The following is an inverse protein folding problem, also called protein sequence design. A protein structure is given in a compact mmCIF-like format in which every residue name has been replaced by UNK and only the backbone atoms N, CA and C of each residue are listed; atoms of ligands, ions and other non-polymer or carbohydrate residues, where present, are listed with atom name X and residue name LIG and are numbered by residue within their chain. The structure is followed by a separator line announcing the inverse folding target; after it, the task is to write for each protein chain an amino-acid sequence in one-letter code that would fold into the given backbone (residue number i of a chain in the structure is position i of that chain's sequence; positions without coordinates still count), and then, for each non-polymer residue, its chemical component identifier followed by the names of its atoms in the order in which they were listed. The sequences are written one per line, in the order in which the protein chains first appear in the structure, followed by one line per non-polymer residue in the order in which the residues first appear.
data_IF_700780248827
#
_entry.id   IF_700780248827
#
_cell.length_a   1.000
_cell.length_b   1.000
_cell.length_c   1.000
_cell.angle_alpha   90.00
_cell.angle_beta   90.00
_cell.angle_gamma   90.00
#
_symmetry.space_group_name_H-M   'P 1'
#
loop_
_entity.id
_entity.type
_entity.pdbx_description
1 polymer ?
#
# COMPACT_ATOMS: atom_id res chain seq x y z
N UNK A 1 13.33 9.61 3.61
CA UNK A 1 12.08 9.25 3.89
C UNK A 1 11.37 9.64 2.33
N UNK A 2 11.45 8.43 1.33
CA UNK A 2 10.84 8.58 -0.11
C UNK A 2 9.03 8.52 0.20
N UNK A 3 8.73 10.07 0.17
CA UNK A 3 7.31 10.13 0.12
C UNK A 3 6.97 9.92 -1.31
N UNK A 4 6.03 8.45 -1.31
CA UNK A 4 6.09 7.87 -2.96
C UNK A 4 4.77 8.64 -2.98
N UNK A 5 5.06 9.59 -4.14
CA UNK A 5 3.48 9.78 -4.37
C UNK A 5 3.67 9.13 -6.15
N UNK A 6 2.54 8.58 -6.13
CA UNK A 6 2.00 8.22 -7.33
C UNK A 6 1.32 9.37 -8.05
N UNK A 7 2.01 9.24 -9.38
CA UNK A 7 1.36 10.21 -10.26
C UNK A 7 0.35 10.63 -10.51
N UNK A 8 0.16 12.09 -11.00
CA UNK A 8 -1.02 12.64 -11.24
C UNK A 8 -1.80 11.69 -11.94
N UNK A 9 -3.30 11.97 -12.04
CA UNK A 9 -4.44 10.77 -12.85
C UNK A 9 -4.10 10.91 -14.71
N UNK A 10 -4.11 12.49 -15.08
CA UNK A 10 -3.54 12.70 -16.58
C UNK A 10 -2.43 12.38 -16.86
N UNK A 11 -1.30 12.57 -16.09
CA UNK A 11 0.02 12.36 -16.21
C UNK A 11 0.12 10.44 -16.62
N UNK A 12 -0.68 9.64 -15.58
CA UNK A 12 -1.00 8.48 -15.68
C UNK A 12 -1.49 7.74 -17.10
N UNK A 13 -2.44 8.32 -17.43
CA UNK A 13 -3.63 8.31 -18.77
C UNK A 13 -2.77 8.19 -20.06
N UNK A 14 -1.99 9.46 -19.73
CA UNK A 14 -0.96 9.94 -20.78
C UNK A 14 0.12 8.68 -21.09
N UNK A 15 0.71 7.95 -20.08
CA UNK A 15 1.72 7.29 -20.30
C UNK A 15 1.11 5.83 -20.15
N UNK A 16 -0.25 5.68 -20.21
CA UNK A 16 -0.82 4.24 -20.10
C UNK A 16 -1.23 4.28 -21.35
N UNK A 17 -1.94 5.26 -22.35
CA UNK A 17 -1.81 5.26 -23.74
C UNK A 17 -0.62 5.31 -24.46
N UNK A 18 0.67 5.58 -24.07
CA UNK A 18 1.39 5.57 -24.83
C UNK A 18 2.50 4.19 -24.87
N UNK A 19 2.36 3.59 -23.32
CA UNK A 19 3.12 2.08 -22.96
C UNK A 19 1.99 1.22 -24.37
N UNK A 20 0.75 1.38 -24.17
CA UNK A 20 -0.46 0.44 -25.68
C UNK A 20 0.13 0.38 -26.43
N UNK A 21 0.98 1.64 -27.30
CA UNK A 21 1.28 1.66 -28.35
C UNK A 21 2.86 0.98 -28.67
N UNK A 22 3.45 0.25 -27.59
CA UNK A 22 4.24 -0.14 -27.36
C UNK A 22 5.66 0.91 -26.90
N UNK A 23 5.52 2.02 -26.56
CA UNK A 23 6.70 2.93 -26.26
C UNK A 23 7.18 2.40 -24.91
N UNK A 24 8.88 2.22 -25.15
CA UNK A 24 9.27 1.70 -24.52
C UNK A 24 10.11 2.78 -23.25
N UNK A 25 9.52 3.92 -23.58
CA UNK A 25 10.27 4.79 -22.78
C UNK A 25 8.87 5.22 -21.94
N UNK A 26 7.64 4.92 -22.16
CA UNK A 26 6.38 5.02 -21.44
C UNK A 26 6.25 3.86 -20.28
N UNK A 27 6.60 2.97 -20.75
CA UNK A 27 6.54 1.54 -19.71
C UNK A 27 7.85 1.79 -18.70
N UNK A 28 8.83 2.60 -19.39
CA UNK A 28 10.20 2.36 -18.20
C UNK A 28 9.84 3.81 -17.29
N UNK A 29 9.36 4.24 -17.45
CA UNK A 29 8.46 5.47 -16.66
C UNK A 29 7.95 4.97 -15.71
N UNK A 30 6.90 4.65 -16.57
CA UNK A 30 5.72 3.95 -15.46
C UNK A 30 6.54 2.34 -14.16
N UNK A 31 7.26 1.69 -15.01
CA UNK A 31 7.90 0.75 -13.87
C UNK A 31 9.24 1.76 -13.01
N UNK A 32 9.55 3.14 -13.26
CA UNK A 32 10.58 3.84 -12.66
C UNK A 32 9.09 4.09 -11.10
N UNK A 33 8.07 5.25 -11.53
CA UNK A 33 7.31 5.77 -10.69
C UNK A 33 6.46 4.65 -9.85
N UNK A 34 6.12 3.23 -10.29
CA UNK A 34 5.18 2.22 -9.50
C UNK A 34 5.81 1.15 -9.22
N UNK A 35 7.29 0.88 -9.15
CA UNK A 35 8.19 -0.19 -8.97
C UNK A 35 8.21 0.15 -6.64
N UNK A 36 8.81 1.30 -6.64
CA UNK A 36 8.58 1.74 -5.47
C UNK A 36 7.32 1.72 -4.62
N UNK A 37 6.41 2.40 -4.86
CA UNK A 37 5.06 2.15 -4.01
C UNK A 37 4.73 0.28 -4.10
N UNK A 38 4.58 -0.06 -4.85
CA UNK A 38 4.52 -1.66 -5.39
C UNK A 38 4.97 -2.71 -4.35
N UNK A 39 6.34 -2.06 -4.01
CA UNK A 39 7.10 -3.03 -3.36
C UNK A 39 6.89 -2.59 -2.00
N UNK A 40 6.87 -1.58 -1.54
CA UNK A 40 6.30 -1.05 -0.29
C UNK A 40 5.40 -2.30 0.16
N UNK A 41 4.14 -1.63 -0.70
CA UNK A 41 2.65 -2.34 -0.43
C UNK A 41 2.45 -3.96 -0.57
N UNK A 42 3.84 -4.93 -1.33
CA UNK A 42 3.76 -6.18 -1.06
C UNK A 42 5.19 -6.69 0.14
N UNK A 43 6.11 -5.72 0.26
CA UNK A 43 6.58 -6.10 2.02
C UNK A 43 6.07 -5.67 3.06
N UNK A 44 5.47 -4.84 3.02
CA UNK A 44 4.27 -4.57 4.25
C UNK A 44 3.55 -6.06 4.71
N UNK A 45 3.85 -6.97 3.87
CA UNK A 45 2.62 -7.69 3.81
C UNK A 45 3.43 -9.04 3.71
N UNK A 46 4.64 -9.34 2.92
CA UNK A 46 5.41 -10.37 3.12
C UNK A 46 6.49 -10.27 4.05
N UNK A 47 6.86 -9.35 4.27
CA UNK A 47 7.57 -9.66 5.60
C UNK A 47 9.49 -9.87 5.18
N UNK A 48 9.55 -10.32 3.76
CA UNK A 48 10.72 -10.87 3.18
C UNK A 48 11.14 -9.72 2.36
N UNK A 49 12.05 -9.35 2.37
CA UNK A 49 12.61 -8.04 1.19
C UNK A 49 12.87 -8.80 -0.27
N UNK A 50 13.97 -10.42 -0.17
CA UNK A 50 13.68 -10.67 -1.36
C UNK A 50 12.98 -11.25 -2.18
N UNK A 51 12.11 -11.37 -1.74
CA UNK A 51 10.64 -12.01 -1.75
C UNK A 51 9.35 -11.00 -2.37
N UNK A 52 10.06 -9.91 -1.48
CA UNK A 52 8.65 -8.48 -2.31
C UNK A 52 9.68 -8.48 -3.56
N UNK A 53 10.40 -8.12 -3.74
CA UNK A 53 11.62 -7.68 -4.94
C UNK A 53 11.03 -8.96 -6.20
N UNK A 54 10.65 -10.05 -5.91
CA UNK A 54 10.53 -11.06 -6.63
C UNK A 54 9.40 -11.12 -7.39
N UNK A 55 8.06 -10.86 -6.24
CA UNK A 55 6.97 -10.63 -6.60
C UNK A 55 6.25 -9.44 -6.79
N UNK A 56 7.28 -8.51 -6.66
CA UNK A 56 6.95 -6.93 -7.33
C UNK A 56 7.50 -7.03 -8.74
N UNK A 57 8.69 -7.74 -9.07
CA UNK A 57 9.23 -7.93 -10.41
C UNK A 57 8.20 -8.72 -11.52
N UNK A 58 7.20 -9.99 -10.77
CA UNK A 58 6.27 -10.78 -11.25
C UNK A 58 5.10 -10.03 -11.78
N UNK A 59 4.97 -8.28 -11.13
CA UNK A 59 3.77 -7.67 -11.34
C UNK A 59 4.04 -7.26 -12.75
N UNK A 60 5.06 -6.36 -13.05
CA UNK A 60 5.91 -5.87 -13.78
C UNK A 60 5.68 -6.53 -14.98
N UNK A 61 6.17 -8.01 -15.13
CA UNK A 61 6.20 -8.74 -15.89
C UNK A 61 5.04 -8.86 -16.69
N UNK A 62 4.10 -9.17 -16.21
CA UNK A 62 2.52 -9.31 -16.06
C UNK A 62 2.01 -7.93 -16.69
N UNK A 63 2.50 -6.97 -16.19
CA UNK A 63 1.95 -5.49 -17.29
C UNK A 63 2.53 -5.60 -18.34
N UNK A 64 3.57 -5.73 -18.61
CA UNK A 64 4.25 -5.73 -19.74
C UNK A 64 3.64 -7.39 -20.59
N UNK A 65 3.48 -7.77 -20.43
CA UNK A 65 2.41 -9.04 -21.25
C UNK A 65 1.06 -8.26 -21.67
N UNK A 66 0.60 -7.86 -20.37
CA UNK A 66 -0.85 -7.17 -20.63
C UNK A 66 -0.73 -6.00 -21.60
N UNK A 67 -0.01 -5.49 -21.37
CA UNK A 67 0.15 -4.24 -22.51
C UNK A 67 0.56 -4.67 -24.33
N UNK A 68 1.05 -5.92 -24.39
CA UNK A 68 1.40 -6.11 -25.75
C UNK A 68 0.60 -7.56 -26.18
N UNK A 69 -0.79 -7.69 -25.13
CA UNK A 69 -1.78 -8.72 -25.30
C UNK A 69 -3.16 -7.18 -25.45
N UNK A 70 -4.10 -8.37 -25.40
CA UNK A 70 -5.34 -6.97 -25.81
C UNK A 70 -6.05 -6.97 -24.08
N UNK A 71 -5.37 -6.99 -22.84
CA UNK A 71 -5.78 -7.30 -21.58
C UNK A 71 -5.00 -6.03 -20.74
N UNK A 72 -4.69 -5.08 -22.12
CA UNK A 72 -3.95 -3.80 -21.07
C UNK A 72 -4.92 -3.19 -20.06
N UNK A 73 -4.66 -2.45 -19.17
CA UNK A 73 -5.55 -1.99 -18.47
C UNK A 73 -6.47 -0.79 -19.23
N UNK A 74 -7.77 -0.50 -19.03
CA UNK A 74 -8.47 0.67 -19.92
C UNK A 74 -9.10 1.81 -18.96
N UNK A 75 -8.85 1.93 -17.72
CA UNK A 75 -9.45 3.28 -17.31
C UNK A 75 -8.09 3.63 -15.90
N UNK A 76 -8.07 2.75 -14.99
CA UNK A 76 -6.67 2.88 -14.15
C UNK A 76 -5.46 1.98 -14.38
N UNK A 77 -4.53 2.72 -14.33
CA UNK A 77 -3.31 1.99 -14.16
C UNK A 77 -2.72 2.08 -12.83
N UNK A 78 -2.76 2.67 -11.39
CA UNK A 78 -2.65 2.46 -10.52
C UNK A 78 -3.51 1.09 -10.06
N UNK A 79 -4.94 1.65 -10.31
CA UNK A 79 -5.24 0.29 -9.66
C UNK A 79 -5.46 -1.21 -10.02
N UNK A 80 -4.86 -0.99 -11.87
CA UNK A 80 -4.82 -2.56 -12.60
C UNK A 80 -3.32 -3.70 -11.40
N UNK A 81 -2.31 -1.84 -11.69
CA UNK A 81 -1.51 -2.48 -10.87
C UNK A 81 -1.49 -3.26 -8.98
N UNK A 82 -2.19 -2.06 -8.60
CA UNK A 82 -2.21 -3.21 -6.96
C UNK A 82 -3.40 -4.30 -7.13
N UNK A 83 -3.90 -4.26 -7.91
CA UNK A 83 -5.16 -5.42 -7.85
C UNK A 83 -4.25 -6.80 -8.48
N UNK A 84 -3.00 -6.25 -9.37
CA UNK A 84 -2.27 -7.60 -9.79
C UNK A 84 -1.51 -7.80 -8.94
N UNK A 85 -1.04 -7.32 -8.00
CA UNK A 85 0.21 -7.26 -6.98
C UNK A 85 -0.33 -8.08 -5.57
N UNK A 86 -1.83 -7.59 -5.62
CA UNK A 86 -2.74 -8.52 -4.46
C UNK A 86 -2.94 -10.21 -5.27
N UNK A 87 -3.01 -10.38 -6.64
CA UNK A 87 -3.16 -11.55 -7.11
C UNK A 87 -2.18 -12.09 -6.81
N UNK A 88 -0.83 -11.69 -7.19
CA UNK A 88 1.05 -12.26 -7.38
C UNK A 88 0.67 -12.96 -5.62
N UNK A 89 0.47 -11.92 -4.17
CA UNK A 89 0.79 -12.28 -3.04
C UNK A 89 -0.25 -13.88 -3.01
N UNK A 90 -1.53 -13.08 -3.02
CA UNK A 90 -2.73 -14.48 -3.18
C UNK A 90 -2.38 -15.62 -3.80
N UNK A 91 -1.49 -15.60 -5.03
CA UNK A 91 -1.18 -16.95 -5.95
C UNK A 91 -0.15 -17.90 -5.31
N UNK A 92 0.74 -16.90 -4.46
CA UNK A 92 1.91 -17.50 -3.94
C UNK A 92 1.68 -18.20 -2.55
N UNK A 93 0.98 -17.75 -1.75
CA UNK A 93 0.83 -17.93 -0.78
C UNK A 93 -0.64 -18.99 -0.08
N UNK A 94 -1.02 -18.88 -1.55
CA UNK A 94 -2.23 -20.03 -1.50
C UNK A 94 -3.78 -18.87 -1.08
N UNK A 95 -4.82 -19.72 -0.73
CA UNK A 95 -6.00 -19.23 0.12
C UNK A 95 -5.48 -19.01 1.70
N UNK A 96 -3.70 -19.14 2.25
CA UNK A 96 -3.58 -18.41 3.81
C UNK A 96 -3.89 -17.43 3.89
N UNK A 97 -5.04 -17.13 5.05
CA UNK A 97 -6.03 -16.50 5.35
C UNK A 97 -5.09 -15.49 6.00
N UNK A 98 -3.93 -15.44 6.57
CA UNK A 98 -3.19 -14.03 6.79
C UNK A 98 -2.00 -14.34 6.47
N UNK A 99 -1.56 -13.22 5.70
CA UNK A 99 -0.53 -12.64 5.70
C UNK A 99 0.30 -12.45 7.05
N UNK A 100 1.39 -12.83 7.44
CA UNK A 100 1.94 -11.74 8.36
C UNK A 100 2.34 -10.50 8.34
N UNK A 101 1.67 -9.74 8.80
CA UNK A 101 1.74 -8.34 8.88
C UNK A 101 3.12 -7.74 9.37
N UNK A 102 4.38 -7.84 8.95
CA UNK A 102 5.76 -7.46 10.03
C UNK A 102 5.59 -6.17 10.00
N UNK A 103 5.52 -4.81 8.65
CA UNK A 103 6.26 -3.78 8.84
C UNK A 103 5.46 -3.01 8.36
N UNK A 104 4.44 -2.32 8.93
CA UNK A 104 3.83 -1.42 8.79
C UNK A 104 4.57 -0.13 9.68
N UNK A 105 5.87 -0.58 10.49
CA UNK A 105 6.64 0.44 11.11
C UNK A 105 7.78 1.25 9.84
N UNK A 106 7.95 0.55 8.65
CA UNK A 106 8.81 1.55 7.59
C UNK A 106 8.26 2.45 7.61
N UNK A 107 6.57 2.50 7.30
CA UNK A 107 5.60 3.38 6.37
C UNK A 107 5.54 4.50 6.98
N UNK A 108 5.52 4.73 8.70
CA UNK A 108 5.71 6.11 9.84
C UNK A 108 7.06 6.71 9.59
N UNK A 109 7.07 8.13 8.93
CA UNK A 109 8.22 8.91 9.14
C UNK A 109 9.18 8.96 9.54
N UNK A 110 10.35 8.45 9.77
CA UNK A 110 11.52 9.07 11.07
C UNK A 110 11.81 10.43 10.41
N UNK A 111 11.55 11.33 11.63
CA UNK A 111 11.97 12.90 11.39
C UNK A 111 13.46 12.87 12.07
N UNK A 112 14.19 13.93 10.99
CA UNK A 112 15.11 14.43 10.94
C UNK A 112 15.43 15.29 12.46
N UNK A 113 14.56 15.80 13.18
CA UNK A 113 14.52 16.87 14.08
C UNK A 113 15.96 16.30 15.59
N UNK A 114 16.70 17.46 15.45
CA UNK A 114 17.83 16.64 16.41
C UNK A 114 17.78 16.89 18.29
N UNK A 115 16.81 17.58 18.15
CA UNK A 115 16.17 17.88 19.75
C UNK A 115 15.69 16.18 20.06
N UNK A 116 16.84 15.86 20.94
CA UNK A 116 16.26 14.54 22.15
C UNK A 116 15.03 14.52 22.85
N UNK A 117 14.31 15.19 23.38
CA UNK A 117 13.46 15.26 23.96
C UNK A 117 12.07 14.96 23.07
N UNK A 118 12.24 16.11 21.76
CA UNK A 118 11.48 15.88 20.86
C UNK A 118 11.94 14.84 19.99
N UNK A 119 12.88 14.17 19.97
CA UNK A 119 12.80 12.58 19.41
C UNK A 119 12.57 11.77 20.43
N UNK A 120 12.38 11.80 21.68
CA UNK A 120 11.81 10.75 22.54
C UNK A 120 10.67 10.79 22.61
N UNK A 121 9.87 12.11 22.38
CA UNK A 121 8.10 12.52 22.72
C UNK A 121 7.62 11.71 21.47
N UNK A 122 8.44 11.74 20.26
CA UNK A 122 8.06 11.44 18.60
C UNK A 122 8.19 9.88 18.69
N UNK A 123 9.48 9.42 19.10
CA UNK A 123 9.84 7.72 19.51
C UNK A 123 8.84 7.15 19.94
N UNK A 124 8.52 7.25 21.17
CA UNK A 124 6.96 6.62 22.22
C UNK A 124 5.43 7.08 21.03
N UNK A 125 5.68 8.02 20.46
CA UNK A 125 4.21 8.55 19.72
C UNK A 125 3.87 7.08 18.83
N UNK A 126 5.17 7.31 18.08
CA UNK A 126 5.48 6.11 17.15
C UNK A 126 5.54 4.53 17.21
N UNK A 127 5.75 4.38 18.47
CA UNK A 127 5.69 3.02 18.90
C UNK A 127 4.01 2.98 19.47
N UNK A 128 3.68 3.42 19.45
CA UNK A 128 2.37 3.58 20.24
C UNK A 128 1.36 3.46 18.69
N UNK A 129 1.71 4.47 17.76
CA UNK A 129 1.19 4.21 16.76
C UNK A 129 1.28 2.75 15.83
N UNK A 130 2.42 2.40 15.77
CA UNK A 130 2.66 1.25 15.25
C UNK A 130 1.87 -0.36 16.10
N UNK A 131 1.96 0.04 17.45
CA UNK A 131 1.32 -1.22 17.88
C UNK A 131 0.11 -0.98 17.85
N UNK A 132 -0.74 0.05 17.56
CA UNK A 132 -2.02 -0.04 17.19
C UNK A 132 -2.38 -0.66 15.73
N UNK A 133 -1.56 -0.04 14.72
CA UNK A 133 -1.75 -0.54 13.43
C UNK A 133 -1.48 -2.13 12.99
N UNK A 134 -0.40 -2.93 14.06
CA UNK A 134 -0.34 -4.12 14.33
C UNK A 134 -1.79 -5.00 14.52
N UNK A 135 -1.92 -4.25 15.55
CA UNK A 135 -3.51 -4.57 16.03
C UNK A 135 -4.26 -4.94 15.40
N UNK A 136 -4.47 -3.99 14.33
CA UNK A 136 -5.76 -4.06 13.36
C UNK A 136 -5.33 -5.58 12.40
N UNK A 137 -7.11 -5.72 12.15
CA UNK A 137 -6.92 -7.35 11.23
C UNK A 137 -6.37 -6.81 9.57
N UNK A 138 -5.82 -7.90 8.91
CA UNK A 138 -5.02 -7.50 7.78
C UNK A 138 -6.04 -6.99 6.69
N UNK A 139 -7.42 -6.95 6.54
CA UNK A 139 -8.29 -6.25 5.74
C UNK A 139 -8.70 -4.84 6.17
N UNK A 140 -8.58 -4.66 7.44
CA UNK A 140 -8.08 -3.03 7.99
C UNK A 140 -6.81 -2.38 7.44
N UNK A 141 -6.09 -3.10 7.54
CA UNK A 141 -4.73 -2.17 7.12
C UNK A 141 -4.46 -2.49 5.81
N UNK A 142 -5.39 -3.40 5.24
CA UNK A 142 -5.35 -3.23 3.95
C UNK A 142 -5.85 -1.71 3.25
N UNK A 143 -6.90 -2.06 3.67
CA UNK A 143 -7.64 -0.51 3.30
C UNK A 143 -7.42 0.70 3.80
N UNK A 144 -6.55 0.98 4.90
CA UNK A 144 -5.46 1.70 5.22
C UNK A 144 -4.76 2.39 4.66
N UNK A 145 -3.44 1.32 4.19
CA UNK A 145 -2.50 1.66 2.92
C UNK A 145 -2.78 1.91 2.20
N UNK A 146 -4.19 1.24 1.08
CA UNK A 146 -4.52 2.05 -0.21
C UNK A 146 -5.25 2.69 -0.29
N UNK A 147 -6.15 3.67 0.59
CA UNK A 147 -6.92 4.59 0.71
C UNK A 147 -5.57 6.09 1.56
N UNK A 148 -4.96 5.68 2.65
CA UNK A 148 -4.36 6.46 2.89
C UNK A 148 -2.80 6.60 2.32
N UNK A 149 -2.48 5.41 2.09
CA UNK A 149 -0.92 5.27 1.31
C UNK A 149 -0.84 5.69 0.19
N UNK A 150 -1.22 4.86 -0.49
CA UNK A 150 -1.62 5.04 -1.90
C UNK A 150 -2.42 5.99 -2.77
N UNK A 151 -3.01 6.87 -1.74
CA UNK A 151 -3.71 7.75 -2.20
C UNK A 151 -4.81 7.43 -3.20
N UNK A 152 -5.50 5.82 -3.35
CA UNK A 152 -6.54 5.40 -3.71
C UNK A 152 -7.85 5.79 -3.32
N UNK A 153 -9.07 6.03 -4.76
CA UNK A 153 -9.99 6.34 -4.51
C UNK A 153 -11.15 5.32 -3.58
N UNK A 154 -12.16 5.81 -3.71
CA UNK A 154 -13.44 4.64 -3.10
C UNK A 154 -13.25 3.40 -3.93
N UNK A 155 -13.50 4.05 -5.33
CA UNK A 155 -13.85 2.92 -6.82
C UNK A 155 -12.11 1.92 -6.29
N UNK A 156 -11.10 2.68 -6.29
CA UNK A 156 -10.20 1.91 -7.24
C UNK A 156 -9.70 0.90 -5.82
N UNK A 157 -10.25 1.14 -4.54
CA UNK A 157 -9.96 0.16 -3.33
C UNK A 157 -10.69 -0.79 -3.27
N UNK A 158 -11.99 -0.64 -3.53
CA UNK A 158 -12.96 -1.50 -4.12
C UNK A 158 -12.81 -3.02 -5.04
N UNK A 159 -12.63 -2.25 -6.38
CA UNK A 159 -11.84 -3.11 -7.25
C UNK A 159 -10.51 -4.00 -6.85
N UNK A 160 -9.67 -3.29 -6.33
CA UNK A 160 -8.65 -3.96 -5.67
C UNK A 160 -9.02 -5.17 -4.81
N UNK A 161 -9.88 -5.37 -3.91
CA UNK A 161 -10.14 -5.90 -2.90
C UNK A 161 -10.93 -6.95 -3.08
N UNK A 162 -11.70 -6.87 -3.98
CA UNK A 162 -13.01 -7.66 -4.63
C UNK A 162 -14.28 -6.92 -3.80
N UNK A 163 -14.48 -6.24 -3.02
CA UNK A 163 -15.87 -5.71 -2.45
C UNK A 163 -16.30 -4.24 -3.41
N UNK A 164 -17.60 -4.06 -2.40
CA UNK A 164 -18.67 -2.83 -3.32
C UNK A 164 -17.92 -1.83 -2.02
N UNK A 165 -18.21 -0.64 -3.06
CA UNK A 165 -17.79 0.79 -2.68
C UNK A 165 -18.23 0.79 -1.30
N UNK A 166 -19.57 0.49 -0.46
CA UNK A 166 -20.33 0.71 0.44
C UNK A 166 -19.53 -0.41 1.69
N UNK A 167 -18.77 -1.00 1.13
CA UNK A 167 -18.35 -2.52 1.99
C UNK A 167 -16.77 -1.49 2.66
N UNK A 168 -16.02 -0.98 1.61
CA UNK A 168 -15.00 -0.32 1.87
C UNK A 168 -14.82 0.68 2.83
N UNK A 169 -16.13 1.73 2.48
CA UNK A 169 -16.69 3.07 3.10
C UNK A 169 -16.78 2.09 4.31
N UNK A 170 -17.28 1.08 5.00
CA UNK A 170 -17.81 0.37 6.27
C UNK A 170 -16.42 0.51 7.13
N UNK A 171 -15.37 -0.66 6.41
CA UNK A 171 -14.32 -1.29 6.71
C UNK A 171 -13.36 0.09 6.90
N UNK A 172 -13.27 1.39 6.19
CA UNK A 172 -12.52 2.16 6.29
C UNK A 172 -12.83 3.20 7.99
N UNK A 173 -13.95 3.29 7.93
CA UNK A 173 -14.81 3.75 9.13
C UNK A 173 -13.96 2.65 10.50
N UNK A 174 -14.63 1.69 10.44
CA UNK A 174 -14.79 0.60 11.38
C UNK A 174 -12.81 0.69 11.61
N UNK A 175 -11.95 0.45 10.46
CA UNK A 175 -10.40 0.69 10.82
C UNK A 175 -9.86 1.74 11.41
N UNK A 176 -10.16 2.92 11.12
CA UNK A 176 -10.12 4.30 11.86
C UNK A 176 -10.51 4.35 13.21
N UNK A 177 -11.56 3.86 13.34
CA UNK A 177 -12.48 3.76 14.80
C UNK A 177 -11.47 2.70 16.01
N UNK A 178 -11.18 1.37 15.28
CA UNK A 178 -10.14 1.05 15.84
C UNK A 178 -8.87 1.51 16.38
N UNK A 179 -8.32 1.67 15.12
CA UNK A 179 -7.45 3.04 15.55
C UNK A 179 -7.51 3.96 16.35
N UNK A 180 -8.11 4.65 16.23
CA UNK A 180 -8.81 5.78 17.95
C UNK A 180 -9.09 4.86 18.89
N UNK A 181 -9.36 4.09 19.02
CA UNK A 181 -9.39 3.63 20.49
C UNK A 181 -8.62 2.95 20.98
N UNK A 182 -7.19 2.26 20.18
CA UNK A 182 -5.95 1.84 20.89
C UNK A 182 -5.43 2.62 20.80
N UNK A 183 -4.88 3.56 20.55
CA UNK A 183 -4.37 5.04 20.41
C UNK A 183 -4.96 5.83 21.78
N UNK A 184 -5.97 5.76 22.16
CA UNK A 184 -6.79 6.06 23.37
C UNK A 184 -6.39 5.35 24.50
N UNK A 185 -6.40 3.90 24.30
CA UNK A 185 -5.93 3.36 25.52
C UNK A 185 -4.49 3.13 25.89
N UNK A 186 -3.63 3.29 24.91
CA UNK A 186 -2.12 3.07 24.98
C UNK A 186 -1.67 4.75 25.50
N UNK A 187 -2.79 5.68 25.39
CA UNK A 187 -2.35 6.66 26.49
C UNK A 187 -2.78 7.16 27.63
N UNK A 188 -3.69 5.89 28.16
CA UNK A 188 -4.10 6.02 29.45
C UNK A 188 -2.93 5.21 30.24
N UNK A 189 -2.45 4.10 29.25
CA UNK A 189 -1.18 2.91 30.23
C UNK A 189 -0.39 3.88 30.31
N UNK A 190 -0.03 4.90 30.20
CA UNK A 190 1.13 5.56 30.41
C UNK A 190 1.03 6.71 30.68
N UNK A 191 -0.32 6.78 31.48
CA UNK A 191 -0.22 8.35 32.32
C UNK A 191 -0.39 8.00 33.76
N UNK A 192 -0.80 6.24 33.52
CA UNK A 192 -1.51 5.31 34.99
C UNK A 192 0.15 4.34 35.31
N UNK A 193 1.24 4.57 34.61
CA UNK A 193 2.29 4.24 35.32
C UNK A 193 3.41 4.83 35.56
#
# INVERSE_FOLDING_TARGET
MIVIVLPDIATEDRLLAQARRGDSEAIMQIYEQYFPPVYQFIQLRVGDPPLAEDLTSEVFVKLVDSLRGRSAPQHSLRGWIFRVARNVMSSHFGKMRQYPVTSLEEWIPSSSDNDPEVQFIRSMNLERARKALRALNAEQQEVLILRFGQKLDLQETADIMGKSVSAIKSLQFRAVNTLRQLLGDLRLEVENG
#
